data_IF_806879087102
#
_entry.id   IF_806879087102
#
_cell.length_a   1.000
_cell.length_b   1.000
_cell.length_c   1.000
_cell.angle_alpha   90.00
_cell.angle_beta   90.00
_cell.angle_gamma   90.00
#
_symmetry.space_group_name_H-M   'P 1'
#
loop_
_entity.id
_entity.type
_entity.pdbx_description
1 polymer ?
#
# COMPACT_ATOMS: atom_id res chain seq x y z
N UNK A 1 -4.57 25.40 -24.01
CA UNK A 1 -4.34 25.32 -25.68
C UNK A 1 -2.92 24.38 -25.20
N UNK A 2 -1.94 24.45 -24.18
CA UNK A 2 -0.87 23.32 -23.75
C UNK A 2 -1.15 22.19 -23.55
N UNK A 3 -2.14 21.62 -23.07
CA UNK A 3 -2.14 20.23 -22.78
C UNK A 3 -2.08 19.71 -24.24
N UNK A 4 -3.21 20.15 -24.56
CA UNK A 4 -3.61 19.71 -26.26
C UNK A 4 -2.57 19.48 -26.73
N UNK A 5 -1.19 20.59 -26.80
CA UNK A 5 -0.61 20.66 -27.89
C UNK A 5 0.30 19.29 -27.25
N UNK A 6 0.81 19.14 -26.06
CA UNK A 6 1.79 18.02 -25.79
C UNK A 6 0.88 16.86 -25.28
N UNK A 7 -0.34 16.58 -25.18
CA UNK A 7 -0.68 15.04 -24.83
C UNK A 7 -1.19 14.31 -25.81
N UNK A 8 -2.44 15.68 -26.55
CA UNK A 8 -3.15 14.66 -27.77
C UNK A 8 -1.91 14.20 -28.80
N UNK A 9 -2.76 12.75 -29.18
CA UNK A 9 -2.30 11.87 -29.88
C UNK A 9 -0.67 11.21 -29.37
N UNK A 10 -1.02 11.15 -28.30
CA UNK A 10 0.21 10.55 -27.34
C UNK A 10 -0.13 9.32 -26.68
N UNK A 11 0.68 8.78 -26.44
CA UNK A 11 0.14 7.12 -25.59
C UNK A 11 1.10 7.51 -24.19
N UNK A 12 -0.05 7.50 -23.03
CA UNK A 12 0.76 7.66 -22.02
C UNK A 12 0.45 6.83 -21.21
N UNK A 13 1.90 6.10 -19.70
CA UNK A 13 1.89 5.31 -19.54
C UNK A 13 2.06 5.95 -18.24
N UNK A 14 1.15 5.34 -17.10
CA UNK A 14 1.27 5.62 -15.55
C UNK A 14 1.66 4.16 -15.02
N UNK A 15 3.23 3.98 -14.31
CA UNK A 15 3.31 2.88 -13.97
C UNK A 15 3.51 3.19 -12.64
N UNK A 16 2.84 2.01 -11.38
CA UNK A 16 2.84 1.99 -9.94
C UNK A 16 1.37 3.08 -10.05
N UNK A 17 0.44 3.26 -10.69
CA UNK A 17 -0.96 3.80 -10.51
C UNK A 17 -1.62 4.20 -9.49
N UNK A 18 -0.94 3.01 -8.73
CA UNK A 18 -2.13 3.30 -7.09
C UNK A 18 -1.12 4.05 -6.27
N UNK A 19 -0.07 4.64 -6.31
CA UNK A 19 0.36 5.79 -5.79
C UNK A 19 -0.67 7.03 -6.14
N UNK A 20 -1.20 7.26 -6.96
CA UNK A 20 -2.33 8.36 -7.34
C UNK A 20 -3.34 7.95 -6.52
N UNK A 21 -3.29 8.38 -5.33
CA UNK A 21 -4.71 8.00 -5.03
C UNK A 21 -5.72 8.92 -4.22
N UNK A 22 -6.89 8.80 -4.84
CA UNK A 22 -7.89 9.50 -4.52
C UNK A 22 -8.35 9.55 -3.22
N UNK A 23 -8.32 8.97 -2.45
CA UNK A 23 -8.21 8.96 -0.90
C UNK A 23 -7.44 9.85 0.00
N UNK A 24 -6.21 10.39 -0.40
CA UNK A 24 -5.09 10.95 0.19
C UNK A 24 -5.33 13.02 -0.18
N UNK A 25 -5.50 12.99 0.74
CA UNK A 25 -6.07 14.83 0.75
C UNK A 25 -4.83 15.64 0.16
N UNK A 26 -3.33 15.22 0.59
CA UNK A 26 -2.32 15.89 -0.06
C UNK A 26 -2.24 15.71 -1.86
N UNK A 27 -2.92 14.45 -2.37
CA UNK A 27 -3.07 14.14 -3.87
C UNK A 27 -4.23 15.12 -4.58
N UNK A 28 -4.96 15.66 -3.86
CA UNK A 28 -5.98 16.23 -4.58
C UNK A 28 -5.93 17.27 -5.67
N UNK A 29 -4.91 18.15 -5.53
CA UNK A 29 -4.67 18.89 -6.74
C UNK A 29 -3.65 17.71 -8.19
N UNK A 30 -2.88 17.04 -7.74
CA UNK A 30 -2.58 15.91 -8.26
C UNK A 30 -3.44 14.86 -9.57
N UNK A 31 -4.45 14.80 -9.04
CA UNK A 31 -5.84 13.64 -9.30
C UNK A 31 -6.59 15.10 -10.16
N UNK A 32 -6.67 16.75 -9.81
CA UNK A 32 -7.64 17.59 -10.78
C UNK A 32 -6.73 17.16 -11.87
N UNK A 33 -5.49 17.52 -11.97
CA UNK A 33 -4.73 17.80 -12.88
C UNK A 33 -4.69 16.57 -13.85
N UNK A 34 -4.31 15.27 -13.11
CA UNK A 34 -4.34 14.42 -14.39
C UNK A 34 -6.49 13.79 -14.90
N UNK A 35 -7.00 14.27 -13.98
CA UNK A 35 -8.76 14.66 -14.98
C UNK A 35 -8.58 15.48 -15.75
N UNK A 36 -8.28 16.70 -15.51
CA UNK A 36 -8.51 17.79 -16.41
C UNK A 36 -7.58 17.79 -17.40
N UNK A 37 -6.03 16.69 -17.75
CA UNK A 37 -5.63 16.85 -18.76
C UNK A 37 -6.14 15.53 -19.24
N UNK A 38 -6.72 14.46 -19.21
CA UNK A 38 -7.52 13.27 -19.88
C UNK A 38 -8.25 13.91 -20.87
N UNK A 39 -9.64 14.99 -20.13
CA UNK A 39 -10.38 15.58 -20.25
C UNK A 39 -9.77 16.43 -21.64
N UNK A 40 -8.92 17.29 -21.49
CA UNK A 40 -8.57 17.98 -22.51
C UNK A 40 -7.89 17.37 -23.83
N UNK A 41 -7.06 16.03 -23.69
CA UNK A 41 -6.28 15.41 -24.89
C UNK A 41 -7.31 15.16 -25.59
N UNK A 42 -6.91 15.27 -27.04
CA UNK A 42 -7.69 14.76 -27.88
C UNK A 42 -6.55 13.56 -28.62
N UNK A 43 -7.15 12.18 -29.22
CA UNK A 43 -6.98 11.06 -29.31
C UNK A 43 -5.36 10.40 -28.78
N UNK A 44 -5.62 10.41 -26.93
CA UNK A 44 -4.47 9.92 -25.84
C UNK A 44 -4.73 8.64 -26.24
N UNK A 45 -4.19 7.79 -26.23
CA UNK A 45 -4.09 6.51 -25.60
C UNK A 45 -3.55 6.30 -24.35
N UNK A 46 -3.93 5.57 -23.37
CA UNK A 46 -3.88 6.05 -21.71
C UNK A 46 -3.51 4.56 -21.28
N UNK A 47 -2.54 3.67 -20.73
CA UNK A 47 -2.42 2.58 -20.14
C UNK A 47 -1.94 2.87 -18.56
N UNK A 48 -2.51 2.29 -17.98
CA UNK A 48 -2.39 2.15 -16.68
C UNK A 48 -1.80 0.99 -15.70
N UNK A 49 -0.37 0.98 -15.43
CA UNK A 49 0.23 -0.45 -14.91
C UNK A 49 0.06 -0.33 -12.86
N UNK A 50 -0.16 -1.28 -12.69
CA UNK A 50 -0.16 -1.66 -11.57
C UNK A 50 -0.44 -3.30 -10.60
N UNK A 51 0.23 -3.48 -9.49
CA UNK A 51 -0.16 -4.92 -9.01
C UNK A 51 -1.13 -4.44 -8.05
N UNK A 52 -1.19 -3.16 -7.34
CA UNK A 52 -2.71 -3.39 -6.34
C UNK A 52 -3.33 -2.23 -6.39
N UNK A 53 -4.44 -2.40 -7.61
CA UNK A 53 -5.10 -1.13 -8.29
C UNK A 53 -6.30 -0.76 -7.20
N UNK A 54 -6.56 -1.28 -6.23
CA UNK A 54 -7.21 -0.65 -4.65
C UNK A 54 -6.34 -0.83 -3.65
N UNK A 55 -5.83 -0.10 -2.77
CA UNK A 55 -5.65 0.04 -1.69
C UNK A 55 -5.91 -0.19 -0.34
N UNK A 56 -6.52 1.38 -0.09
CA UNK A 56 -6.81 1.60 1.22
C UNK A 56 -8.90 1.49 1.30
N UNK A 57 -8.86 2.05 -0.13
CA UNK A 57 -10.56 2.50 -0.14
C UNK A 57 -11.35 1.74 -1.54
N UNK A 58 -12.26 1.11 -1.90
CA UNK A 58 -12.93 0.43 -2.97
C UNK A 58 -13.28 1.86 -4.02
N UNK A 59 -12.92 2.91 -3.40
CA UNK A 59 -13.45 4.38 -4.18
C UNK A 59 -11.72 4.29 -5.50
N UNK A 60 -10.73 3.94 -5.18
CA UNK A 60 -9.71 4.76 -5.63
C UNK A 60 -9.58 3.54 -7.18
N UNK A 61 -10.41 2.57 -7.07
CA UNK A 61 -10.72 2.07 -8.67
C UNK A 61 -11.37 2.57 -9.03
N UNK A 62 -12.62 2.98 -8.56
CA UNK A 62 -13.65 3.76 -9.35
C UNK A 62 -13.03 5.20 -10.00
N UNK A 63 -11.58 5.83 -8.99
CA UNK A 63 -11.58 6.76 -9.61
C UNK A 63 -10.26 6.31 -11.22
N UNK A 64 -9.94 5.46 -11.25
CA UNK A 64 -9.25 4.73 -12.17
C UNK A 64 -9.78 4.52 -13.26
N UNK A 65 -10.79 3.81 -12.94
CA UNK A 65 -11.76 3.75 -14.20
C UNK A 65 -12.57 4.68 -14.82
N UNK A 66 -12.69 5.71 -13.85
CA UNK A 66 -13.52 7.10 -14.59
C UNK A 66 -12.53 7.48 -15.70
N UNK A 67 -10.90 7.62 -15.44
CA UNK A 67 -9.51 8.48 -16.14
C UNK A 67 -10.21 7.41 -17.77
N UNK A 68 -10.64 6.11 -17.25
CA UNK A 68 -10.30 5.23 -18.69
C UNK A 68 -11.65 5.80 -19.93
N UNK A 69 -12.49 5.71 -18.32
CA UNK A 69 -14.00 6.37 -19.46
C UNK A 69 -13.98 7.66 -20.09
N UNK A 70 -13.31 8.51 -19.44
CA UNK A 70 -13.15 10.00 -19.86
C UNK A 70 -12.29 10.08 -21.13
N UNK A 71 -11.37 9.59 -21.07
CA UNK A 71 -10.27 9.60 -21.95
C UNK A 71 -11.07 8.67 -23.44
N UNK A 72 -11.96 7.89 -23.29
CA UNK A 72 -13.01 7.32 -24.41
C UNK A 72 -14.10 8.40 -24.33
N UNK A 73 -14.31 9.61 -23.73
CA UNK A 73 -15.58 9.97 -24.00
C UNK A 73 -16.96 9.32 -23.26
N UNK A 74 -16.40 8.78 -22.21
CA UNK A 74 -17.66 8.21 -21.81
C UNK A 74 -18.36 8.38 -20.83
N UNK A 75 -19.24 8.25 -20.17
CA UNK A 75 -19.55 9.50 -18.33
C UNK A 75 -19.13 8.29 -17.72
N UNK A 76 -18.29 9.35 -16.50
CA UNK A 76 -17.94 9.02 -15.54
C UNK A 76 -19.03 8.37 -14.58
N UNK A 77 -18.51 7.46 -13.23
CA UNK A 77 -19.41 7.11 -12.49
C UNK A 77 -19.24 7.49 -10.96
N UNK A 78 -20.20 7.50 -9.94
CA UNK A 78 -19.61 7.93 -8.59
C UNK A 78 -19.96 6.58 -8.01
N UNK A 79 -18.95 6.92 -7.11
CA UNK A 79 -18.70 5.28 -6.27
C UNK A 79 -20.26 4.86 -5.32
N UNK A 80 -21.16 6.03 -4.79
CA UNK A 80 -22.17 5.56 -4.39
C UNK A 80 -23.52 5.09 -5.72
N UNK A 81 -22.87 4.79 -6.83
CA UNK A 81 -23.72 4.47 -7.38
C UNK A 81 -23.74 2.94 -7.84
N UNK A 82 -22.28 2.45 -7.23
CA UNK A 82 -21.90 1.48 -7.31
C UNK A 82 -21.92 0.24 -5.79
N UNK A 83 -21.23 1.65 -5.11
CA UNK A 83 -21.48 0.52 -3.78
C UNK A 83 -22.05 1.22 -2.54
N UNK A 84 -22.39 0.83 -1.63
CA UNK A 84 -22.86 1.34 -0.35
C UNK A 84 -22.01 1.47 0.81
N UNK A 85 -22.12 2.24 1.87
CA UNK A 85 -21.64 2.82 2.57
C UNK A 85 -19.97 1.48 3.53
N UNK A 86 -20.64 0.28 3.37
CA UNK A 86 -19.57 -0.98 3.78
C UNK A 86 -18.90 -1.30 2.74
N UNK A 87 -19.04 -0.47 1.45
CA UNK A 87 -18.55 -1.27 0.18
C UNK A 87 -18.88 -2.52 -0.49
N UNK A 88 -19.80 -2.42 -0.09
CA UNK A 88 -20.67 -3.53 -1.01
C UNK A 88 -21.31 -3.40 -2.21
N UNK A 89 -21.44 -4.20 -3.32
CA UNK A 89 -22.52 -3.27 -4.54
C UNK A 89 -23.78 -3.55 -4.22
N UNK A 90 -24.29 -2.06 -4.53
CA UNK A 90 -25.54 -2.09 -4.29
C UNK A 90 -26.47 -2.75 -5.46
N UNK A 91 -27.92 -2.87 -5.13
CA UNK A 91 -28.52 -3.78 -6.10
C UNK A 91 -27.99 -2.75 -7.64
N UNK A 92 -27.80 -3.88 -8.68
CA UNK A 92 -27.69 -3.12 -10.07
C UNK A 92 -26.19 -1.64 -9.68
N UNK A 93 -25.41 -2.20 -9.03
CA UNK A 93 -23.89 -1.67 -9.05
C UNK A 93 -23.12 -2.57 -9.69
N UNK A 94 -22.88 -3.87 -9.03
CA UNK A 94 -22.72 -4.62 -9.73
C UNK A 94 -22.17 -4.66 -11.60
N UNK A 95 -23.35 -5.20 -11.65
CA UNK A 95 -23.31 -5.32 -13.59
C UNK A 95 -23.28 -3.49 -14.09
N UNK A 96 -23.39 -2.23 -13.63
CA UNK A 96 -22.68 -0.87 -13.51
C UNK A 96 -21.37 -1.22 -13.53
N UNK A 97 -20.51 -1.29 -12.97
CA UNK A 97 -19.37 -1.80 -12.88
C UNK A 97 -18.89 -2.60 -13.82
N UNK A 98 -19.27 -3.67 -14.09
CA UNK A 98 -19.19 -4.28 -15.07
C UNK A 98 -19.10 -3.80 -16.70
N UNK A 99 -19.82 -2.93 -16.90
CA UNK A 99 -20.49 -2.32 -17.97
C UNK A 99 -19.43 -0.75 -18.42
N UNK A 100 -18.74 -0.50 -17.27
CA UNK A 100 -17.71 0.49 -17.03
C UNK A 100 -16.80 0.31 -17.16
N UNK A 101 -15.98 -1.20 -16.75
CA UNK A 101 -14.60 -1.47 -16.57
C UNK A 101 -14.65 -2.63 -17.88
N UNK A 102 -15.58 -2.86 -18.60
CA UNK A 102 -15.50 -3.76 -19.83
C UNK A 102 -14.54 -3.24 -20.57
N UNK A 103 -13.37 -3.92 -21.19
CA UNK A 103 -12.66 -3.62 -22.38
C UNK A 103 -11.28 -2.91 -21.52
N UNK A 104 -11.22 -2.86 -20.76
CA UNK A 104 -10.32 -1.91 -19.69
C UNK A 104 -9.23 -2.44 -18.90
N UNK A 105 -9.95 -3.37 -18.29
CA UNK A 105 -8.72 -4.36 -17.38
C UNK A 105 -8.45 -5.55 -18.39
N UNK A 106 -6.90 -5.66 -17.67
CA UNK A 106 -6.33 -6.71 -18.41
C UNK A 106 -5.30 -7.53 -17.31
N UNK A 107 -5.77 -8.54 -16.96
CA UNK A 107 -5.10 -9.05 -15.50
C UNK A 107 -4.66 -10.41 -16.02
N UNK A 108 -3.87 -11.02 -15.14
CA UNK A 108 -3.14 -12.62 -15.45
C UNK A 108 -3.87 -13.18 -13.54
N UNK A 109 -4.55 -14.07 -13.99
CA UNK A 109 -5.15 -14.38 -12.81
C UNK A 109 -4.32 -16.16 -12.55
N UNK A 110 -4.12 -16.09 -11.36
CA UNK A 110 -3.06 -16.96 -10.74
C UNK A 110 -1.95 -16.81 -10.40
N UNK A 111 -1.27 -17.18 -9.22
CA UNK A 111 0.06 -17.86 -9.19
C UNK A 111 0.45 -18.63 -10.12
N UNK A 112 1.77 -18.75 -10.82
CA UNK A 112 2.69 -19.26 -11.31
C UNK A 112 3.48 -19.92 -10.37
N UNK A 113 3.39 -21.28 -9.79
CA UNK A 113 4.34 -21.77 -8.60
C UNK A 113 5.80 -21.88 -9.46
N UNK A 114 5.78 -21.68 -11.05
CA UNK A 114 7.59 -21.96 -11.26
C UNK A 114 7.86 -20.38 -11.36
N UNK A 115 7.16 -19.46 -11.59
CA UNK A 115 7.40 -17.77 -11.52
C UNK A 115 7.60 -17.23 -10.70
N UNK A 116 6.13 -17.52 -9.36
CA UNK A 116 6.30 -16.65 -8.21
C UNK A 116 6.59 -17.84 -7.35
N UNK A 117 7.58 -16.99 -6.00
CA UNK A 117 8.24 -18.04 -5.14
C UNK A 117 6.70 -18.33 -4.03
N UNK A 118 6.68 -19.53 -3.71
CA UNK A 118 5.77 -19.40 -2.77
C UNK A 118 5.84 -19.13 -1.33
N UNK A 119 5.62 -18.27 -0.57
CA UNK A 119 6.08 -18.32 0.76
C UNK A 119 5.54 -19.15 1.76
N UNK A 120 6.38 -19.46 2.19
CA UNK A 120 6.88 -20.70 3.53
C UNK A 120 7.12 -20.17 4.71
N UNK A 121 5.83 -20.06 5.50
CA UNK A 121 5.77 -19.57 6.86
C UNK A 121 6.77 -20.56 8.09
N UNK A 122 7.66 -19.88 8.62
CA UNK A 122 8.11 -20.84 9.87
C UNK A 122 7.11 -21.70 10.55
N UNK A 123 6.15 -21.43 10.60
CA UNK A 123 5.47 -22.29 11.80
C UNK A 123 4.87 -23.88 11.01
N UNK A 124 4.88 -23.71 9.83
CA UNK A 124 4.63 -24.64 8.76
C UNK A 124 5.61 -25.82 7.91
N UNK A 125 6.78 -25.45 8.71
CA UNK A 125 8.19 -26.07 8.15
C UNK A 125 9.31 -26.13 9.34
N UNK A 126 9.01 -27.53 9.23
CA UNK A 126 9.92 -28.28 10.30
C UNK A 126 11.23 -27.48 10.42
N UNK A 127 12.15 -27.05 9.15
CA UNK A 127 13.36 -26.70 9.03
C UNK A 127 13.85 -25.14 9.37
N UNK A 128 12.76 -24.46 9.66
CA UNK A 128 12.06 -23.21 9.98
C UNK A 128 11.64 -23.04 11.58
N UNK A 129 11.19 -24.02 12.02
CA UNK A 129 10.40 -23.69 13.31
C UNK A 129 11.58 -22.76 14.07
N UNK A 130 12.85 -22.89 14.40
CA UNK A 130 13.59 -22.29 15.25
C UNK A 130 13.55 -20.67 15.20
N UNK A 131 13.53 -20.73 13.84
CA UNK A 131 13.16 -18.74 13.44
C UNK A 131 11.91 -18.08 13.44
N UNK A 132 11.00 -19.39 13.87
CA UNK A 132 9.21 -18.80 14.10
C UNK A 132 9.09 -17.99 15.52
N UNK A 133 8.51 -17.15 15.51
CA UNK A 133 8.50 -16.33 17.03
C UNK A 133 6.69 -17.29 17.80
N UNK A 134 6.25 -17.82 16.56
CA UNK A 134 5.15 -18.43 17.70
C UNK A 134 5.97 -19.74 18.09
N UNK A 135 6.65 -20.31 17.57
CA UNK A 135 7.53 -21.56 18.26
C UNK A 135 8.17 -21.32 19.49
N UNK A 136 8.70 -19.99 19.16
CA UNK A 136 9.57 -19.56 20.46
C UNK A 136 8.90 -19.34 21.70
N UNK A 137 7.63 -18.91 21.79
CA UNK A 137 6.81 -17.97 22.38
C UNK A 137 5.97 -19.64 23.17
N UNK A 138 5.18 -20.42 22.37
CA UNK A 138 5.58 -21.59 23.05
C UNK A 138 6.08 -22.44 23.77
N UNK A 139 7.85 -21.98 23.35
CA UNK A 139 8.94 -22.73 24.36
C UNK A 139 9.29 -21.29 25.65
N UNK A 140 8.42 -20.65 26.10
CA UNK A 140 8.90 -19.85 26.81
C UNK A 140 9.50 -18.59 26.61
N UNK A 141 9.48 -18.26 25.37
CA UNK A 141 9.37 -16.70 25.05
C UNK A 141 8.27 -15.67 24.96
N UNK A 142 8.45 -14.71 25.52
CA UNK A 142 7.58 -13.33 25.63
C UNK A 142 7.72 -12.63 24.04
N UNK A 143 6.33 -11.63 23.71
CA UNK A 143 6.96 -10.35 22.99
C UNK A 143 7.14 -9.50 23.72
N UNK A 144 7.81 -8.64 22.96
CA UNK A 144 8.52 -7.75 23.24
C UNK A 144 7.35 -7.02 24.40
N UNK A 145 7.65 -6.19 25.46
CA UNK A 145 6.95 -5.41 26.56
C UNK A 145 7.40 -4.57 26.87
N UNK A 146 8.64 -3.63 26.45
CA UNK A 146 9.28 -2.85 26.61
C UNK A 146 9.75 -1.92 25.56
N UNK A 147 10.28 -0.82 25.37
CA UNK A 147 10.44 0.45 24.52
C UNK A 147 11.88 -0.29 24.99
N UNK A 148 12.22 0.56 23.54
CA UNK A 148 14.24 1.04 23.85
C UNK A 148 14.46 1.47 25.08
N UNK A 149 13.89 2.57 25.29
CA UNK A 149 14.34 3.57 26.85
C UNK A 149 14.08 2.71 27.76
N UNK A 150 13.70 1.42 28.08
CA UNK A 150 13.21 0.44 28.85
C UNK A 150 11.66 0.41 29.81
N UNK A 151 11.43 1.50 29.23
CA UNK A 151 10.12 1.87 29.53
C UNK A 151 8.66 0.75 29.17
N UNK A 152 7.79 0.41 30.19
CA UNK A 152 6.83 -1.01 29.18
C UNK A 152 6.16 0.05 28.06
N UNK A 153 5.29 -0.65 27.30
CA UNK A 153 4.32 -0.54 26.42
C UNK A 153 3.41 -0.72 27.01
N UNK A 154 2.83 0.04 26.23
CA UNK A 154 1.16 0.36 27.03
C UNK A 154 0.62 -0.74 25.90
N UNK A 155 -0.82 -1.36 26.65
CA UNK A 155 -1.89 -2.61 25.90
C UNK A 155 -1.61 -2.21 24.33
N UNK A 156 -2.33 -0.80 24.12
CA UNK A 156 -2.60 -0.65 23.11
C UNK A 156 -1.15 -0.69 21.72
N UNK A 157 0.11 -0.71 22.25
CA UNK A 157 0.96 -0.60 21.74
C UNK A 157 2.02 -2.30 21.49
N UNK A 158 1.18 -3.05 22.41
CA UNK A 158 1.50 -4.60 22.29
C UNK A 158 1.50 -5.04 21.10
N UNK A 159 2.17 -5.59 20.20
CA UNK A 159 2.33 -6.64 18.95
C UNK A 159 1.79 -7.89 20.07
N UNK A 160 0.76 -8.70 20.03
CA UNK A 160 0.91 -9.97 20.47
C UNK A 160 -0.51 -10.97 19.76
N UNK A 161 0.02 -11.05 18.34
CA UNK A 161 -0.86 -11.48 17.13
C UNK A 161 0.13 -11.60 15.62
N UNK A 162 1.56 -11.49 15.74
CA UNK A 162 2.14 -11.44 14.58
C UNK A 162 3.40 -12.39 14.50
N UNK A 163 3.16 -13.48 13.65
CA UNK A 163 3.94 -14.90 13.84
C UNK A 163 5.13 -13.71 12.86
N UNK A 164 6.12 -13.58 12.90
CA UNK A 164 7.59 -12.96 12.90
C UNK A 164 8.38 -14.13 12.48
N UNK A 165 9.36 -13.78 11.16
CA UNK A 165 10.23 -14.65 10.89
C UNK A 165 11.59 -14.22 11.88
N UNK A 166 12.30 -14.92 12.43
CA UNK A 166 13.50 -14.70 13.21
C UNK A 166 14.73 -14.81 12.72
N UNK A 167 15.31 -14.22 12.40
CA UNK A 167 17.15 -14.37 12.32
C UNK A 167 18.04 -13.60 13.15
N UNK A 168 19.15 -14.13 12.95
CA UNK A 168 20.41 -13.68 13.67
C UNK A 168 20.76 -12.27 12.88
N UNK A 169 21.28 -11.73 13.82
CA UNK A 169 21.55 -10.05 13.75
C UNK A 169 23.31 -10.45 13.04
N UNK A 170 23.83 -10.50 12.26
CA UNK A 170 25.05 -10.00 11.13
C UNK A 170 26.03 -9.13 12.50
N UNK A 171 27.50 -9.66 12.82
CA UNK A 171 28.30 -8.77 13.08
C UNK A 171 28.61 -6.95 13.33
N UNK A 172 28.55 -7.30 11.63
CA UNK A 172 28.28 -5.63 10.43
C UNK A 172 26.49 -4.97 11.30
N UNK A 173 25.92 -5.57 11.26
CA UNK A 173 23.97 -5.19 11.37
C UNK A 173 24.25 -5.09 12.91
N UNK A 174 24.69 -5.82 13.84
CA UNK A 174 24.64 -5.54 15.20
C UNK A 174 25.36 -4.20 15.76
N UNK A 175 26.46 -4.06 15.20
CA UNK A 175 27.36 -3.07 15.32
C UNK A 175 26.63 -1.79 14.72
N UNK A 176 26.27 -1.97 13.76
CA UNK A 176 25.57 -0.79 13.15
C UNK A 176 24.25 -0.31 14.63
N UNK A 177 23.53 -1.57 14.73
CA UNK A 177 22.59 -1.38 15.71
C UNK A 177 22.66 -0.71 17.10
N UNK A 178 23.99 -1.05 17.91
CA UNK A 178 24.43 -0.19 18.64
C UNK A 178 25.18 0.80 18.86
N UNK A 179 25.37 1.19 17.63
CA UNK A 179 25.35 2.67 17.52
C UNK A 179 24.15 3.86 17.17
N UNK A 180 23.59 3.06 16.54
CA UNK A 180 21.56 3.87 16.24
C UNK A 180 21.29 3.83 18.08
N UNK A 181 21.20 2.53 19.00
CA UNK A 181 20.85 2.66 20.20
C UNK A 181 21.77 3.22 20.95
N UNK A 182 22.99 3.43 20.97
CA UNK A 182 23.80 4.48 22.04
C UNK A 182 23.43 5.94 21.49
N UNK A 183 23.38 6.16 19.75
CA UNK A 183 23.18 7.57 19.48
C UNK A 183 21.73 8.28 20.66
N UNK A 184 20.99 7.19 20.19
CA UNK A 184 19.50 7.27 20.52
C UNK A 184 19.52 8.10 22.24
N UNK A 185 20.22 7.16 23.16
CA UNK A 185 19.93 6.80 24.58
C UNK A 185 21.23 8.69 24.88
N UNK A 186 22.53 8.67 23.94
CA UNK A 186 22.83 10.28 24.00
C UNK A 186 22.42 11.19 24.09
N UNK A 187 21.21 11.26 23.24
CA UNK A 187 20.10 12.53 22.49
C UNK A 187 19.30 12.83 23.93
N UNK A 188 19.01 11.43 24.17
CA UNK A 188 17.59 11.62 25.51
C UNK A 188 18.24 12.20 26.99
N UNK A 189 19.46 11.44 27.01
CA UNK A 189 20.01 12.34 28.44
C UNK A 189 20.49 13.50 28.37
N UNK A 190 21.20 14.25 27.30
CA UNK A 190 21.01 15.64 26.83
C UNK A 190 20.11 16.53 26.91
N UNK A 191 18.74 16.15 26.22
CA UNK A 191 17.80 16.70 26.33
C UNK A 191 17.46 16.70 28.02
N UNK A 192 17.37 15.79 28.99
CA UNK A 192 16.66 15.80 30.37
C UNK A 192 17.49 16.63 30.95
N UNK A 193 19.24 17.13 30.49
CA UNK A 193 19.99 17.93 30.85
C UNK A 193 19.73 19.36 30.67
N UNK A 194 19.20 19.39 29.19
CA UNK A 194 18.75 20.78 29.24
C UNK A 194 17.26 21.37 29.69
N UNK A 195 16.94 20.12 30.15
CA UNK A 195 15.40 20.72 30.91
C UNK A 195 15.43 20.85 32.38
N UNK A 196 16.83 20.57 33.20
CA UNK A 196 17.22 20.71 34.60
C UNK A 196 17.92 22.13 34.77
N UNK A 197 18.26 22.83 33.73
CA UNK A 197 18.74 24.08 33.83
C UNK A 197 17.87 25.37 33.17
#
# INVERSE_FOLDING_TARGET
KEIKKYFSNRLMIIDEVHNIRSSAKEQKDTINNLTELVKQSENMKFLLLSATPMFDDYKEIIFLLNLMNINDNRLPVKPEQIFDSDGNFKEGGKELFLRKSRGYISYVQGENPFTFPNAIYPKDDPALQNNSLIHKLNNGWSYPNMKLNGTQLDEEEKINFLDLFLNDISPIQKKAYDGVIQEYFDKETTKIESNIN
#
